data_IF_460977379334
#
_entry.id   IF_460977379334
#
_cell.length_a   1.000
_cell.length_b   1.000
_cell.length_c   1.000
_cell.angle_alpha   90.00
_cell.angle_beta   90.00
_cell.angle_gamma   90.00
#
_symmetry.space_group_name_H-M   'P 1'
#
loop_
_entity.id
_entity.type
_entity.pdbx_description
1 polymer ?
#
# COMPACT_ATOMS: atom_id res chain seq x y z
N UNK A 1 -8.00 12.79 3.36
CA UNK A 1 -7.66 11.80 3.78
C UNK A 1 -8.70 10.64 3.58
N UNK A 2 -9.06 9.26 3.28
CA UNK A 2 -10.23 8.43 3.84
C UNK A 2 -9.74 7.73 5.42
N UNK A 3 -10.61 7.91 5.85
CA UNK A 3 -10.60 7.71 7.52
C UNK A 3 -10.69 6.47 7.46
N UNK A 4 -11.34 5.60 6.81
CA UNK A 4 -11.56 3.94 6.29
C UNK A 4 -10.73 3.49 5.26
N UNK A 5 -10.57 2.22 5.10
CA UNK A 5 -9.23 1.64 4.11
C UNK A 5 -9.49 0.16 3.92
N UNK A 6 -9.77 -0.46 2.94
CA UNK A 6 -10.14 -2.29 2.49
C UNK A 6 -8.39 -2.79 3.51
N UNK A 7 -7.47 -2.32 3.16
CA UNK A 7 -6.18 -2.83 3.50
C UNK A 7 -4.99 -1.74 3.40
N UNK A 8 -4.71 -1.63 4.89
CA UNK A 8 -3.26 -0.46 5.16
C UNK A 8 -1.97 -1.59 4.87
N UNK A 9 -1.32 -1.22 3.97
CA UNK A 9 0.17 -2.04 3.84
C UNK A 9 0.84 -0.97 4.50
N UNK A 10 1.51 -1.75 5.69
CA UNK A 10 2.91 -0.88 6.34
C UNK A 10 4.35 -1.46 6.21
N UNK A 11 4.99 -0.09 5.81
CA UNK A 11 6.12 -0.56 4.75
C UNK A 11 6.26 0.00 3.57
N UNK A 12 6.87 0.30 3.06
CA UNK A 12 7.50 1.22 1.83
C UNK A 12 8.23 0.35 0.83
N UNK A 13 8.89 -0.72 1.15
CA UNK A 13 10.02 -1.31 0.76
C UNK A 13 9.52 -1.99 -0.41
N UNK A 14 10.41 -2.77 -1.27
CA UNK A 14 9.85 -3.70 -1.96
C UNK A 14 9.01 -4.96 -2.17
N UNK A 15 8.56 -5.25 -1.02
CA UNK A 15 7.93 -6.18 -0.76
C UNK A 15 6.51 -5.60 -0.38
N UNK A 16 6.19 -4.51 0.09
CA UNK A 16 5.20 -3.78 0.41
C UNK A 16 4.46 -2.85 -0.79
N UNK A 17 5.46 -2.66 -1.35
CA UNK A 17 5.16 -1.85 -2.65
C UNK A 17 4.85 -3.21 -3.44
N UNK A 18 5.13 -4.53 -3.73
CA UNK A 18 4.49 -5.63 -4.55
C UNK A 18 2.98 -5.75 -3.94
N UNK A 19 3.14 -5.87 -2.68
CA UNK A 19 1.85 -6.95 -2.21
C UNK A 19 0.42 -5.28 -2.71
N UNK A 20 1.07 -4.05 -2.52
CA UNK A 20 0.20 -3.29 -2.57
C UNK A 20 -0.27 -3.32 -3.94
N UNK A 21 1.12 -2.97 -5.10
CA UNK A 21 0.48 -3.22 -6.57
C UNK A 21 -0.37 -4.36 -6.86
N UNK A 22 -0.42 -5.70 -6.36
CA UNK A 22 -1.13 -6.91 -6.70
C UNK A 22 -2.27 -6.80 -6.25
N UNK A 23 -2.57 -6.02 -5.14
CA UNK A 23 -4.05 -5.97 -4.82
C UNK A 23 -4.62 -5.09 -5.56
N UNK A 24 -4.08 -3.99 -6.07
CA UNK A 24 -4.68 -2.92 -6.89
C UNK A 24 -5.11 -3.35 -8.05
N UNK A 25 -3.82 -4.32 -8.38
CA UNK A 25 -4.42 -4.90 -9.80
C UNK A 25 -5.00 -6.13 -9.96
N UNK A 26 -5.69 -6.83 -9.22
CA UNK A 26 -6.68 -7.60 -8.88
C UNK A 26 -8.17 -6.52 -7.99
N UNK A 27 -8.02 -6.07 -8.91
CA UNK A 27 -8.95 -4.75 -8.90
C UNK A 27 -9.50 -4.14 -6.92
N UNK A 28 -8.53 -4.66 -6.50
CA UNK A 28 -9.30 -4.33 -4.90
C UNK A 28 -8.85 -2.56 -5.08
N UNK A 29 -9.78 -1.55 -4.10
CA UNK A 29 -10.27 -0.61 -3.97
C UNK A 29 -10.39 -0.49 -2.25
N UNK A 30 -9.98 0.80 -2.36
CA UNK A 30 -9.58 1.46 -0.98
C UNK A 30 -8.54 0.99 -0.34
N UNK A 31 -7.42 0.93 -0.87
CA UNK A 31 -5.80 0.10 -0.70
C UNK A 31 -5.00 1.40 0.04
N UNK A 32 -4.20 1.17 0.99
CA UNK A 32 -3.20 2.70 0.83
C UNK A 32 -2.06 1.84 1.62
N UNK A 33 -0.82 2.58 1.31
CA UNK A 33 0.49 2.46 1.88
C UNK A 33 1.03 3.49 2.66
N UNK A 34 1.44 2.89 4.23
CA UNK A 34 2.46 4.11 4.64
C UNK A 34 3.88 3.77 4.67
N UNK A 35 4.34 4.81 4.81
CA UNK A 35 5.70 4.48 4.85
C UNK A 35 6.14 5.63 6.37
N UNK A 36 7.04 5.74 7.28
CA UNK A 36 7.32 5.73 7.91
C UNK A 36 8.16 7.58 7.68
N UNK A 37 8.99 7.00 6.00
CA UNK A 37 9.99 8.66 6.00
C UNK A 37 9.64 8.24 4.27
N UNK A 38 10.53 7.87 3.55
CA UNK A 38 10.72 7.82 2.23
C UNK A 38 10.50 6.21 1.08
N UNK A 39 9.73 6.44 0.11
CA UNK A 39 9.63 5.20 -0.47
C UNK A 39 11.74 4.68 -0.76
N UNK A 40 11.74 3.17 -0.51
CA UNK A 40 13.08 3.09 -0.85
C UNK A 40 13.24 2.72 -2.25
N UNK A 41 14.53 2.88 -3.15
CA UNK A 41 14.86 2.51 -3.93
C UNK A 41 15.00 0.80 -4.40
#
# INVERSE_FOLDING_TARGET
>A
MKSHYRVVVIGGGVVGCSVLYHLAKLGWKDVCLLERSVLTA
#
